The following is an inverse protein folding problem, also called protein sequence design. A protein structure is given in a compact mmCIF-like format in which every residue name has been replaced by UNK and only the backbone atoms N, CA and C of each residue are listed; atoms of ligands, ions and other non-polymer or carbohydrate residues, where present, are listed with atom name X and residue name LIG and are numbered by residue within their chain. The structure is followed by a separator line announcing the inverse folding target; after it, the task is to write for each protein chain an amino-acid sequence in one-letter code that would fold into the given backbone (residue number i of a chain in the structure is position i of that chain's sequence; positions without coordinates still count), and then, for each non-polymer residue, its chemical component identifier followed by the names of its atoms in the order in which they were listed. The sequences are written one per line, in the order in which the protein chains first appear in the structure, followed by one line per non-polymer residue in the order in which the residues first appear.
data_IF_086480464085
#
_entry.id   IF_086480464085
#
_cell.length_a   1.000
_cell.length_b   1.000
_cell.length_c   1.000
_cell.angle_alpha   90.00
_cell.angle_beta   90.00
_cell.angle_gamma   90.00
#
_symmetry.space_group_name_H-M   'P 1'
#
loop_
_entity.id
_entity.type
_entity.pdbx_description
1 polymer ?
#
# COMPACT_ATOMS: atom_id res chain seq x y z
N UNK A 1 -1.75 -3.99 21.54
CA UNK A 1 -1.05 -4.58 21.36
C UNK A 1 -0.21 -4.26 20.10
N UNK A 2 0.85 -3.83 19.99
CA UNK A 2 1.55 -3.42 18.92
C UNK A 2 3.12 -4.73 18.50
N UNK A 3 2.52 -5.37 17.32
CA UNK A 3 3.84 -6.05 16.76
C UNK A 3 4.85 -5.43 15.39
N UNK A 4 6.05 -5.77 15.63
CA UNK A 4 6.83 -5.59 14.68
C UNK A 4 6.43 -5.53 12.86
N UNK A 5 6.25 -5.27 11.98
CA UNK A 5 5.94 -5.69 10.62
C UNK A 5 7.18 -6.59 10.43
N UNK A 6 6.84 -7.42 9.44
CA UNK A 6 8.11 -8.46 9.09
C UNK A 6 8.56 -9.18 10.41
N UNK A 7 8.12 -9.09 11.44
CA UNK A 7 8.63 -10.16 11.91
C UNK A 7 7.37 -11.59 12.79
N UNK A 8 7.48 -12.42 11.54
CA UNK A 8 6.00 -13.44 12.20
C UNK A 8 6.62 -14.03 13.75
N UNK A 9 7.69 -14.12 13.98
CA UNK A 9 8.28 -14.71 15.74
C UNK A 9 7.62 -14.14 16.63
N UNK A 10 7.37 -12.57 16.55
CA UNK A 10 7.15 -11.73 17.46
C UNK A 10 5.96 -11.82 18.02
N UNK A 11 4.94 -11.83 15.92
CA UNK A 11 3.67 -11.26 16.01
C UNK A 11 2.70 -12.67 16.57
N UNK A 12 3.31 -14.01 16.28
CA UNK A 12 3.26 -15.01 16.91
C UNK A 12 2.95 -15.33 18.19
N UNK A 13 4.27 -14.59 18.91
CA UNK A 13 3.94 -14.91 20.49
C UNK A 13 2.72 -14.18 21.08
N UNK A 14 2.75 -12.97 20.68
CA UNK A 14 1.92 -11.94 21.03
C UNK A 14 0.60 -12.68 20.85
N UNK A 15 0.57 -12.73 19.46
CA UNK A 15 -1.61 -13.46 20.01
C UNK A 15 -1.23 -14.99 20.10
N UNK A 16 -0.41 -15.65 19.98
CA UNK A 16 -0.28 -16.48 21.18
C UNK A 16 -0.68 -16.46 22.75
N UNK A 17 -0.30 -15.10 23.05
CA UNK A 17 -0.47 -15.12 24.83
C UNK A 17 -1.26 -13.93 24.81
N UNK A 18 -2.09 -13.60 23.93
CA UNK A 18 -2.98 -12.53 24.28
C UNK A 18 -4.55 -12.97 23.47
N UNK A 19 -4.32 -13.73 22.68
CA UNK A 19 -5.07 -14.54 21.87
C UNK A 19 -6.99 -14.62 22.48
N UNK A 20 -6.89 -15.05 23.89
CA UNK A 20 -8.53 -14.65 24.72
C UNK A 20 -8.95 -13.21 24.83
N UNK A 21 -8.15 -12.09 24.67
CA UNK A 21 -8.20 -10.83 24.69
C UNK A 21 -8.41 -9.95 23.47
N UNK A 22 -7.82 -10.33 22.41
CA UNK A 22 -7.96 -9.89 20.87
C UNK A 22 -9.31 -10.17 20.30
N UNK A 23 -9.80 -8.89 19.96
CA UNK A 23 -10.80 -8.58 19.25
C UNK A 23 -10.83 -8.63 17.43
N UNK A 24 -9.27 -8.41 17.28
CA UNK A 24 -8.96 -8.19 15.71
C UNK A 24 -7.54 -8.23 15.74
N UNK A 25 -7.11 -8.70 14.64
CA UNK A 25 -5.58 -8.49 14.11
C UNK A 25 -5.75 -7.40 12.75
N UNK A 26 -5.23 -6.19 13.02
CA UNK A 26 -5.57 -5.27 11.81
C UNK A 26 -4.03 -4.99 11.27
N UNK A 27 -3.46 -5.06 9.99
CA UNK A 27 -2.28 -4.87 9.12
C UNK A 27 -2.46 -4.31 7.63
N UNK A 28 -1.83 -3.49 7.29
CA UNK A 28 -1.37 -2.99 6.36
C UNK A 28 -0.61 -4.47 5.19
N UNK A 29 -1.19 -4.97 4.73
CA UNK A 29 -0.29 -5.60 3.90
C UNK A 29 0.71 -5.81 3.08
N UNK A 30 0.96 -4.57 2.87
CA UNK A 30 2.12 -3.53 2.13
C UNK A 30 2.20 -2.57 3.04
N UNK A 31 3.30 -2.52 4.32
CA UNK A 31 2.94 -1.45 4.91
C UNK A 31 4.07 -0.21 4.49
N UNK A 32 3.22 0.98 4.03
CA UNK A 32 3.83 1.86 3.88
C UNK A 32 4.46 2.00 2.16
N UNK A 33 5.49 1.03 2.50
CA UNK A 33 6.46 0.96 0.80
C UNK A 33 7.36 -0.47 1.35
N UNK A 34 7.28 -1.18 2.69
CA UNK A 34 7.58 -2.40 2.88
C UNK A 34 6.70 -3.66 2.24
N UNK A 35 6.92 -4.35 1.44
CA UNK A 35 6.74 -5.48 0.90
C UNK A 35 6.69 -6.54 2.34
N UNK A 36 5.61 -7.75 2.36
CA UNK A 36 5.51 -8.05 3.52
C UNK A 36 6.46 -9.37 3.05
N UNK A 37 7.33 -9.88 4.29
CA UNK A 37 8.61 -11.04 3.91
C UNK A 37 7.54 -12.29 3.56
N UNK A 38 8.27 -13.31 2.77
CA UNK A 38 7.61 -14.37 2.46
C UNK A 38 6.97 -14.99 4.72
N UNK A 39 6.28 -15.79 3.77
CA UNK A 39 5.64 -16.24 5.32
C UNK A 39 4.80 -15.70 6.78
N UNK A 40 5.04 -14.08 6.43
CA UNK A 40 4.72 -13.30 7.67
C UNK A 40 2.64 -13.09 7.23
N UNK A 41 2.36 -12.84 6.37
CA UNK A 41 0.88 -12.62 6.09
C UNK A 41 0.36 -13.93 6.43
N UNK A 42 1.19 -15.19 5.74
CA UNK A 42 0.34 -16.17 5.80
C UNK A 42 0.58 -16.77 7.74
N UNK A 43 1.84 -16.32 8.25
CA UNK A 43 1.52 -16.60 9.60
C UNK A 43 0.39 -15.84 10.43
N UNK A 44 0.30 -14.59 10.00
CA UNK A 44 -0.80 -13.70 10.61
C UNK A 44 -2.05 -14.84 10.10
N UNK A 45 -2.45 -15.09 9.09
CA UNK A 45 -3.77 -15.70 8.65
C UNK A 45 -4.32 -17.47 9.20
N UNK A 46 -2.58 -17.74 9.08
CA UNK A 46 -3.14 -18.93 10.02
C UNK A 46 -3.35 -18.73 11.23
N UNK A 47 -2.87 -18.12 12.22
CA UNK A 47 -2.88 -17.89 13.62
C UNK A 47 -4.45 -17.22 13.81
N UNK A 48 -4.95 -16.34 13.00
CA UNK A 48 -6.27 -15.32 13.28
C UNK A 48 -7.51 -16.61 13.18
N UNK A 49 -7.09 -17.56 11.64
CA UNK A 49 -7.79 -18.79 11.62
C UNK A 49 -7.70 -19.81 12.80
N UNK A 50 -7.00 -20.40 13.44
CA UNK A 50 -6.42 -21.12 14.55
C UNK A 50 -7.14 -20.93 15.57
N UNK A 51 -7.03 -19.44 15.96
CA UNK A 51 -7.68 -18.48 17.55
C UNK A 51 -8.96 -17.83 17.56
N UNK A 52 -9.57 -18.12 15.81
CA UNK A 52 -11.24 -17.42 15.55
C UNK A 52 -10.79 -16.13 15.93
N UNK A 53 -10.03 -15.24 15.72
CA UNK A 53 -9.49 -13.88 15.83
C UNK A 53 -9.52 -13.46 14.13
N UNK A 54 -10.62 -12.50 14.01
CA UNK A 54 -10.76 -11.54 12.07
C UNK A 54 -9.13 -10.75 12.02
N UNK A 55 -8.89 -11.74 11.04
CA UNK A 55 -8.03 -10.90 9.90
C UNK A 55 -8.66 -9.43 9.09
N UNK A 56 -7.86 -8.18 9.54
CA UNK A 56 -8.57 -6.83 8.97
C UNK A 56 -7.43 -6.45 8.18
N UNK A 57 -7.29 -6.91 6.71
CA UNK A 57 -6.18 -5.21 5.77
C UNK A 57 -6.77 -4.32 5.92
N UNK A 58 -6.02 -3.44 6.49
CA UNK A 58 -6.05 -2.50 5.64
C UNK A 58 -5.66 -1.83 4.21
N UNK A 59 -6.36 -2.19 3.32
CA UNK A 59 -6.23 -1.77 1.62
C UNK A 59 -6.25 -0.36 1.51
N UNK A 60 -6.35 0.40 2.43
CA UNK A 60 -6.76 2.23 2.10
C UNK A 60 -5.27 2.86 1.01
N UNK A 61 -4.47 2.38 0.62
CA UNK A 61 -3.69 2.43 -0.14
C UNK A 61 -2.96 1.37 -1.30
N UNK A 62 -3.29 -0.22 -0.81
CA UNK A 62 -3.08 -1.13 -1.77
C UNK A 62 -4.30 -1.97 -2.83
N UNK A 63 -5.60 -0.93 -2.03
CA UNK A 63 -6.85 -1.89 -2.66
C UNK A 63 -6.49 -1.58 -4.43
N UNK A 64 -7.11 -2.23 -5.04
CA UNK A 64 -7.02 -2.00 -6.52
C UNK A 64 -5.37 -0.96 -6.82
N UNK A 65 -4.88 -0.77 -6.17
CA UNK A 65 -3.43 -0.56 -6.60
C UNK A 65 -2.38 -1.68 -7.06
N UNK A 66 -2.25 -2.86 -6.11
CA UNK A 66 -1.12 -4.02 -6.84
C UNK A 66 -1.87 -4.83 -7.55
N UNK A 67 -3.41 -5.24 -7.28
CA UNK A 67 -4.30 -5.73 -8.45
C UNK A 67 -5.15 -5.07 -8.21
N UNK A 68 -6.62 -5.97 -9.48
CA UNK A 68 -8.22 -5.57 -9.26
C UNK A 68 -8.62 -5.79 -8.46
N UNK A 69 -7.93 -6.83 -7.51
CA UNK A 69 -8.40 -7.98 -5.91
C UNK A 69 -7.76 -7.18 -4.87
N UNK A 70 -7.10 -6.16 -4.84
CA UNK A 70 -6.21 -5.78 -4.02
C UNK A 70 -4.90 -6.41 -3.40
N UNK A 71 -3.99 -5.97 -2.14
CA UNK A 71 -3.02 -6.75 -2.24
C UNK A 71 -3.14 -8.26 -1.91
N UNK A 72 -4.56 -8.59 -1.07
CA UNK A 72 -4.49 -10.02 -1.08
C UNK A 72 -5.17 -10.91 -2.10
N UNK A 73 -5.15 -10.03 -3.25
CA UNK A 73 -5.00 -11.41 -4.49
C UNK A 73 -3.59 -10.84 -4.95
N UNK A 74 -2.67 -10.11 -4.91
CA UNK A 74 -1.56 -9.71 -5.34
C UNK A 74 -0.34 -11.27 -4.64
N UNK A 75 -0.31 -10.90 -2.91
CA UNK A 75 0.47 -11.93 -2.11
C UNK A 75 -0.69 -12.78 -1.61
N UNK A 76 -1.74 -13.19 -2.45
CA UNK A 76 -2.18 -14.29 -1.92
C UNK A 76 -3.08 -14.71 -0.72
N UNK A 77 -3.12 -13.61 0.33
CA UNK A 77 -3.64 -14.08 1.50
C UNK A 77 -4.77 -13.49 1.60
N UNK A 78 -6.10 -13.74 2.30
CA UNK A 78 -7.49 -13.68 2.35
C UNK A 78 -7.46 -12.97 3.66
N UNK A 79 -8.20 -11.56 3.64
CA UNK A 79 -8.41 -11.57 5.18
C UNK A 79 -10.15 -11.90 5.63
N UNK A 80 -10.46 -11.59 6.82
CA UNK A 80 -11.82 -11.42 7.26
C UNK A 80 -12.77 -10.35 6.84
N UNK A 81 -11.79 -9.01 7.03
CA UNK A 81 -12.33 -7.58 6.70
C UNK A 81 -11.58 -6.99 5.90
N UNK A 82 -11.62 -6.00 5.05
CA UNK A 82 -10.78 -5.22 4.52
C UNK A 82 -11.08 -3.83 4.42
N UNK A 83 -10.23 -2.56 4.47
CA UNK A 83 -10.83 -1.24 4.48
C UNK A 83 -10.11 -1.00 3.15
N UNK A 84 -10.64 0.03 2.50
CA UNK A 84 -10.66 0.49 1.11
C UNK A 84 -10.72 1.98 1.02
N UNK A 85 -10.30 2.91 0.37
CA UNK A 85 -10.15 4.02 0.09
C UNK A 85 -9.41 4.74 -0.84
N UNK A 86 -8.87 5.74 -0.96
CA UNK A 86 -8.17 6.44 -2.20
C UNK A 86 -8.40 6.14 -3.74
N UNK A 87 -7.78 5.06 -4.50
CA UNK A 87 -8.21 4.71 -5.58
C UNK A 87 -9.64 4.44 -5.80
N UNK A 88 -10.31 3.56 -5.20
CA UNK A 88 -11.60 3.24 -5.32
C UNK A 88 -12.38 4.67 -5.56
N UNK A 89 -12.06 5.61 -5.00
CA UNK A 89 -12.71 6.42 -5.54
C UNK A 89 -13.03 7.59 -6.22
N UNK A 90 -11.56 7.64 -7.30
CA UNK A 90 -11.21 7.98 -8.24
C UNK A 90 -11.22 9.46 -8.31
N UNK A 91 -10.51 9.81 -7.15
CA UNK A 91 -9.86 11.31 -6.67
C UNK A 91 -11.14 11.69 -5.87
N UNK A 92 -12.41 11.82 -5.68
CA UNK A 92 -13.72 11.50 -4.79
C UNK A 92 -13.33 11.03 -3.21
N UNK A 93 -13.90 11.45 -2.41
CA UNK A 93 -13.88 11.25 -0.98
C UNK A 93 -15.16 9.56 -1.23
N UNK A 94 -14.37 8.61 -1.73
CA UNK A 94 -15.31 7.09 -1.51
C UNK A 94 -14.21 6.23 -0.50
N UNK A 95 -14.90 5.81 0.52
CA UNK A 95 -14.07 4.31 1.41
C UNK A 95 -15.40 2.93 1.56
N UNK A 96 -14.70 2.33 1.50
CA UNK A 96 -15.48 1.15 1.50
C UNK A 96 -14.71 0.05 3.03
N UNK A 97 -15.69 -0.34 3.75
CA UNK A 97 -15.10 -1.84 4.37
C UNK A 97 -16.15 -3.17 4.01
N UNK A 98 -15.25 -3.97 3.79
CA UNK A 98 -15.77 -5.29 3.08
C UNK A 98 -15.39 -6.57 3.34
N UNK A 99 -16.08 -7.69 3.55
CA UNK A 99 -15.48 -8.99 3.99
C UNK A 99 -16.67 -10.01 4.16
N UNK A 100 -16.19 -11.03 5.08
CA UNK A 100 -17.30 -12.10 5.60
C UNK A 100 -18.36 -11.04 5.63
N UNK A 101 -19.92 -12.57 4.97
CA UNK A 101 -21.00 -11.97 4.86
C UNK A 101 -21.48 -12.10 6.61
N UNK A 102 -21.20 -13.00 7.62
CA UNK A 102 -21.32 -13.19 8.64
C UNK A 102 -21.13 -11.86 10.27
N UNK A 103 -19.76 -11.30 9.64
CA UNK A 103 -18.77 -10.01 10.26
C UNK A 103 -20.19 -8.91 9.84
N UNK A 104 -20.44 -8.64 8.26
CA UNK A 104 -20.74 -7.15 7.37
C UNK A 104 -21.87 -7.50 7.75
N UNK A 105 -22.80 -8.62 8.29
CA UNK A 105 -24.56 -8.70 8.54
C UNK A 105 -24.85 -7.73 9.65
N UNK A 106 -23.68 -7.08 10.77
CA UNK A 106 -23.88 -6.79 11.87
C UNK A 106 -24.40 -5.52 11.22
N UNK A 107 -23.88 -4.78 9.55
CA UNK A 107 -24.51 -3.29 9.32
C UNK A 107 -25.91 -3.52 8.80
N UNK A 108 -26.55 -4.81 8.77
CA UNK A 108 -27.79 -5.04 8.18
C UNK A 108 -28.70 -5.39 9.37
N UNK A 109 -29.52 -4.07 9.85
CA UNK A 109 -30.61 -4.42 11.22
C UNK A 109 -31.46 -5.29 10.62
N UNK A 110 -31.95 -5.95 10.09
CA UNK A 110 -32.95 -6.68 9.94
C UNK A 110 -32.01 -8.11 9.62
N UNK A 111 -30.94 -8.34 9.70
CA UNK A 111 -30.31 -9.39 9.84
C UNK A 111 -29.43 -9.62 11.40
N UNK A 112 -29.86 -8.84 12.42
CA UNK A 112 -29.29 -8.96 13.64
C UNK A 112 -30.15 -8.17 14.47
N UNK A 113 -29.84 -8.81 15.68
CA UNK A 113 -30.42 -8.25 17.06
C UNK A 113 -30.03 -6.48 17.39
N UNK A 114 -31.26 -6.09 17.81
CA UNK A 114 -30.88 -4.31 18.07
C UNK A 114 -29.24 -3.82 18.93
N UNK A 115 -29.06 -4.82 19.75
CA UNK A 115 -28.19 -4.63 20.49
C UNK A 115 -26.73 -5.17 19.37
N UNK A 116 -26.76 -5.78 18.58
CA UNK A 116 -25.36 -5.97 17.71
C UNK A 116 -25.37 -5.64 16.54
N UNK A 117 -26.27 -4.88 16.62
CA UNK A 117 -26.05 -3.63 15.02
C UNK A 117 -25.56 -2.18 15.27
N UNK A 118 -24.53 -2.47 14.44
CA UNK A 118 -23.46 -1.39 14.12
C UNK A 118 -24.14 -0.28 13.18
N UNK A 119 -24.07 1.18 13.04
CA UNK A 119 -24.76 1.76 12.84
C UNK A 119 -23.33 2.15 11.95
N UNK A 120 -23.97 2.69 10.17
CA UNK A 120 -22.76 3.03 9.57
C UNK A 120 -23.38 4.37 9.18
N UNK A 121 -22.66 5.62 9.67
CA UNK A 121 -22.97 6.88 10.05
C UNK A 121 -21.81 7.85 9.52
N UNK A 122 -22.18 8.55 8.21
CA UNK A 122 -21.46 9.43 7.67
C UNK A 122 -21.73 10.52 6.88
N UNK A 123 -21.64 11.83 6.98
CA UNK A 123 -21.89 12.65 5.86
C UNK A 123 -22.24 12.66 4.66
N UNK A 124 -20.84 12.36 4.15
CA UNK A 124 -20.69 11.16 2.04
C UNK A 124 -20.65 10.18 2.35
N UNK A 125 -21.30 9.46 2.90
CA UNK A 125 -21.77 8.13 2.95
C UNK A 125 -22.62 7.36 1.71
N UNK A 126 -22.46 6.96 0.76
CA UNK A 126 -23.53 6.45 -0.21
C UNK A 126 -23.53 8.24 -1.39
N UNK A 127 -22.11 9.06 -1.75
CA UNK A 127 -22.50 10.24 -2.12
C UNK A 127 -22.10 9.63 -3.70
N UNK A 128 -23.43 9.93 -4.38
CA UNK A 128 -23.92 9.18 -5.59
C UNK A 128 -22.44 9.99 -6.82
N UNK A 129 -21.76 11.18 -6.18
CA UNK A 129 -20.88 11.40 -7.07
C UNK A 129 -19.20 10.78 -7.37
N UNK A 130 -19.15 10.32 -6.09
CA UNK A 130 -17.85 9.82 -5.87
C UNK A 130 -18.31 8.02 -5.95
N UNK A 131 -19.36 8.14 -5.72
CA UNK A 131 -19.78 6.29 -6.14
C UNK A 131 -19.58 6.74 -8.01
N UNK A 132 -20.46 7.18 -8.93
CA UNK A 132 -19.83 7.00 -10.10
C UNK A 132 -18.22 7.52 -10.54
N UNK A 133 -17.67 8.13 -10.03
CA UNK A 133 -16.21 8.35 -10.16
C UNK A 133 -15.41 7.00 -9.92
N UNK A 134 -15.89 6.46 -8.67
CA UNK A 134 -15.37 5.10 -8.75
C UNK A 134 -15.99 4.07 -9.57
N UNK A 135 -16.43 4.21 -9.60
CA UNK A 135 -17.10 2.96 -10.85
C UNK A 135 -16.63 2.95 -11.83
N UNK A 136 -16.54 4.15 -12.58
CA UNK A 136 -15.67 4.67 -14.18
C UNK A 136 -14.00 4.37 -13.57
N UNK A 137 -13.38 4.74 -12.48
CA UNK A 137 -11.91 3.99 -12.14
C UNK A 137 -12.07 2.47 -12.09
N UNK A 138 -12.98 1.38 -11.74
CA UNK A 138 -13.04 0.47 -11.68
C UNK A 138 -13.35 -0.18 -12.80
N UNK A 139 -13.85 0.38 -13.54
CA UNK A 139 -14.35 0.13 -15.31
C UNK A 139 -13.01 0.13 -16.06
N UNK A 140 -12.00 0.98 -15.64
CA UNK A 140 -10.56 1.59 -16.62
C UNK A 140 -9.78 0.47 -16.06
N UNK A 141 -9.37 0.13 -14.97
CA UNK A 141 -8.87 -0.87 -14.08
C UNK A 141 -8.89 -2.41 -14.11
N UNK A 142 -10.36 -2.39 -14.76
CA UNK A 142 -10.27 -4.06 -15.43
C UNK A 142 -10.16 -4.25 -16.51
N UNK A 143 -9.57 -3.43 -17.24
CA UNK A 143 -9.64 -3.53 -18.45
C UNK A 143 -8.19 -4.36 -19.05
N UNK A 144 -8.00 -5.38 -20.00
CA UNK A 144 -6.85 -6.23 -20.15
C UNK A 144 -6.32 -5.41 -20.39
N UNK A 145 -4.72 -5.75 -19.79
CA UNK A 145 -3.61 -4.90 -19.74
C UNK A 145 -3.17 -3.77 -19.18
N UNK A 146 -4.43 -3.34 -18.00
CA UNK A 146 -4.34 -2.32 -16.97
C UNK A 146 -3.23 -2.53 -16.23
N UNK A 147 -3.17 -3.75 -15.51
CA UNK A 147 -1.94 -4.07 -14.50
C UNK A 147 -0.75 -4.28 -14.75
N UNK A 148 -0.32 -4.86 -16.01
CA UNK A 148 0.89 -5.21 -16.96
C UNK A 148 0.82 -3.23 -17.26
N UNK A 149 0.64 -2.76 -17.78
CA UNK A 149 1.10 -1.67 -18.31
C UNK A 149 1.56 -0.73 -17.00
N UNK A 150 1.10 -1.12 -15.72
CA UNK A 150 1.05 -0.04 -14.31
C UNK A 150 2.31 -0.44 -13.69
N UNK A 151 2.48 -1.55 -14.19
CA UNK A 151 3.66 -2.70 -13.64
C UNK A 151 4.65 -2.35 -14.41
N UNK A 152 4.76 -2.64 -15.59
CA UNK A 152 6.01 -2.25 -16.47
C UNK A 152 5.97 -0.57 -16.72
N UNK A 153 5.21 -0.02 -16.18
CA UNK A 153 6.10 1.75 -16.16
C UNK A 153 6.46 1.86 -14.68
N UNK A 154 6.01 1.47 -13.83
CA UNK A 154 6.69 1.51 -12.58
C UNK A 154 8.13 0.43 -12.91
N UNK A 155 8.47 -0.98 -12.63
CA UNK A 155 9.66 -1.27 -13.26
C UNK A 155 10.39 -0.80 -13.74
N UNK A 156 10.38 -0.25 -15.23
CA UNK A 156 11.35 0.98 -15.70
C UNK A 156 11.51 2.21 -14.73
N UNK A 157 11.09 2.56 -13.77
CA UNK A 157 11.04 4.17 -13.07
C UNK A 157 12.17 3.11 -12.02
N UNK A 158 11.86 2.23 -11.30
CA UNK A 158 12.66 1.60 -10.13
C UNK A 158 13.67 1.38 -11.26
N UNK A 159 13.94 0.37 -12.20
CA UNK A 159 15.13 0.08 -13.01
C UNK A 159 16.17 1.04 -13.10
N UNK A 160 15.58 2.21 -13.50
CA UNK A 160 16.20 3.37 -14.00
C UNK A 160 17.01 4.23 -12.73
N UNK A 161 15.82 4.27 -12.16
CA UNK A 161 16.33 4.95 -10.62
C UNK A 161 17.97 4.01 -9.80
N UNK A 162 17.27 2.82 -10.09
CA UNK A 162 18.46 1.74 -9.18
C UNK A 162 19.62 2.04 -9.67
N UNK A 163 19.85 2.19 -11.57
CA UNK A 163 21.13 1.84 -11.93
C UNK A 163 21.44 3.44 -12.17
N UNK A 164 21.12 4.34 -11.81
CA UNK A 164 21.53 5.39 -11.81
C UNK A 164 22.01 5.39 -10.34
N UNK A 165 21.76 5.45 -9.03
CA UNK A 165 21.82 5.13 -7.48
C UNK A 165 23.10 4.95 -7.71
N UNK A 166 23.35 3.14 -8.83
CA UNK A 166 24.66 2.53 -8.71
C UNK A 166 25.64 3.32 -9.18
N UNK A 167 25.70 3.70 -10.19
CA UNK A 167 26.60 4.09 -10.84
C UNK A 167 27.04 5.78 -10.40
N UNK A 168 26.23 6.34 -9.46
CA UNK A 168 26.82 6.95 -8.69
C UNK A 168 27.69 6.98 -7.29
N UNK A 169 27.47 5.79 -6.41
CA UNK A 169 27.94 5.31 -5.28
C UNK A 169 27.49 5.80 -4.27
N UNK A 170 26.27 6.76 -5.06
CA UNK A 170 25.42 7.05 -3.43
C UNK A 170 24.49 5.78 -2.33
N UNK A 171 24.78 6.06 -1.15
CA UNK A 171 24.28 4.36 -0.47
C UNK A 171 22.80 5.00 -0.54
N UNK A 172 21.77 4.14 -1.14
CA UNK A 172 20.65 4.31 -1.24
C UNK A 172 19.88 3.23 -1.95
N UNK A 173 18.62 2.58 -1.68
CA UNK A 173 17.87 1.71 -2.02
C UNK A 173 16.64 1.99 -2.36
N UNK A 174 16.18 1.46 -3.55
CA UNK A 174 14.72 1.65 -4.14
C UNK A 174 13.86 0.75 -3.06
N UNK A 175 12.67 1.02 -2.91
CA UNK A 175 12.19 0.07 -2.02
C UNK A 175 10.17 0.39 -2.56
N UNK A 176 9.97 -1.17 -2.06
CA UNK A 176 8.09 -0.61 -2.91
C UNK A 176 8.10 -2.18 -3.81
N UNK A 177 6.68 -1.60 -4.62
CA UNK A 177 6.38 -2.55 -5.67
C UNK A 177 5.90 -1.29 -6.79
N UNK A 178 6.54 -1.88 -8.05
CA UNK A 178 6.36 -0.93 -9.65
C UNK A 178 5.06 0.57 -9.21
N UNK A 179 3.87 -0.40 -8.93
CA UNK A 179 3.00 0.73 -8.91
C UNK A 179 3.07 1.76 -7.74
N UNK A 180 3.63 1.65 -6.51
CA UNK A 180 3.90 2.27 -5.42
C UNK A 180 5.51 1.98 -4.65
N UNK A 181 6.43 3.43 -5.07
CA UNK A 181 7.97 2.69 -4.40
C UNK A 181 8.39 4.21 -4.14
N UNK A 182 9.69 4.21 -3.74
CA UNK A 182 10.41 5.21 -3.24
C UNK A 182 12.11 5.16 -2.72
N UNK A 183 12.67 5.73 -2.90
CA UNK A 183 14.07 5.87 -2.65
C UNK A 183 14.60 6.13 -1.26
N UNK A 184 15.33 5.32 -0.18
CA UNK A 184 16.46 5.17 0.79
C UNK A 184 17.36 5.59 0.90
N UNK A 185 17.58 6.35 1.17
CA UNK A 185 19.18 7.09 1.67
C UNK A 185 20.03 6.68 2.52
N UNK A 186 20.22 5.02 2.50
CA UNK A 186 20.80 4.64 3.82
C UNK A 186 21.90 3.07 3.09
N UNK A 187 22.45 3.05 3.89
CA UNK A 187 23.61 1.56 3.47
C UNK A 187 22.77 0.54 4.72
N UNK A 188 22.03 0.32 5.04
CA UNK A 188 21.33 -0.59 5.98
C UNK A 188 20.22 -1.24 5.01
N UNK A 189 20.04 -2.13 5.50
CA UNK A 189 18.59 -2.94 4.62
C UNK A 189 17.58 -2.79 5.57
N UNK A 190 16.22 -2.34 4.31
CA UNK A 190 15.27 -1.68 4.93
C UNK A 190 13.81 -2.55 4.86
N UNK A 191 14.02 -3.60 5.76
CA UNK A 191 12.80 -4.67 5.97
C UNK A 191 11.30 -4.32 6.81
N UNK A 192 12.02 -3.56 7.77
CA UNK A 192 11.15 -3.08 9.17
C UNK A 192 11.17 -1.51 9.16
N UNK A 193 10.40 -1.16 10.20
CA UNK A 193 9.78 0.32 10.20
C UNK A 193 11.50 0.81 11.14
N UNK A 194 12.42 0.22 11.62
CA UNK A 194 13.16 0.55 12.08
C UNK A 194 14.55 0.69 11.27
N UNK A 195 14.85 0.26 9.89
CA UNK A 195 15.19 0.37 9.00
C UNK A 195 15.01 1.95 8.01
N UNK A 196 13.56 1.51 7.93
CA UNK A 196 12.87 3.33 7.40
C UNK A 196 13.78 4.39 8.33
N UNK A 197 14.04 4.26 9.29
CA UNK A 197 14.94 4.92 10.22
C UNK A 197 15.65 5.35 9.87
N UNK A 198 17.01 4.60 9.69
CA UNK A 198 18.11 4.95 8.81
C UNK A 198 18.39 5.82 7.65
N UNK A 199 17.17 6.47 7.14
CA UNK A 199 17.21 7.08 5.76
C UNK A 199 17.54 8.48 5.94
N UNK A 200 18.88 8.68 5.33
CA UNK A 200 19.14 10.34 5.56
C UNK A 200 18.63 11.19 4.79
N UNK A 201 17.31 11.69 5.93
CA UNK A 201 16.25 12.57 5.54
C UNK A 201 16.69 13.97 4.95
N UNK A 202 17.64 14.27 5.14
CA UNK A 202 17.93 16.18 4.01
C UNK A 202 18.67 15.57 2.57
N UNK A 203 19.54 14.23 2.61
CA UNK A 203 19.22 14.01 1.11
C UNK A 203 18.23 13.67 0.56
N UNK A 204 17.20 12.89 0.70
CA UNK A 204 15.76 12.65 0.55
C UNK A 204 15.24 14.51 0.47
N UNK A 205 15.07 15.38 1.04
CA UNK A 205 14.82 16.30 0.63
C UNK A 205 15.31 17.06 -0.17
N UNK A 206 16.37 17.19 -0.67
CA UNK A 206 17.58 17.71 -1.35
C UNK A 206 16.97 16.85 -2.54
N UNK A 207 16.99 15.76 -3.45
CA UNK A 207 16.20 14.66 -3.63
C UNK A 207 14.68 15.22 -4.21
N UNK A 208 14.08 15.05 -3.19
CA UNK A 208 12.71 15.58 -3.57
C UNK A 208 12.74 16.99 -4.32
N UNK A 209 13.60 17.78 -3.59
CA UNK A 209 13.28 19.38 -4.41
C UNK A 209 13.79 19.68 -5.66
N UNK A 210 14.55 18.94 -5.98
CA UNK A 210 15.50 18.58 -7.12
C UNK A 210 14.45 17.83 -8.47
N UNK A 211 13.66 16.78 -7.76
CA UNK A 211 13.10 16.42 -9.03
C UNK A 211 11.50 17.42 -9.00
N UNK A 212 11.08 18.08 -8.17
CA UNK A 212 10.05 19.30 -8.03
C UNK A 212 10.24 20.28 -8.92
N UNK A 213 11.91 20.75 -8.97
CA UNK A 213 12.43 22.11 -9.67
C UNK A 213 12.51 21.43 -11.28
N UNK A 214 12.41 19.92 -11.23
CA UNK A 214 12.75 19.78 -12.97
C UNK A 214 11.44 18.90 -13.10
N UNK A 215 10.00 19.21 -12.81
CA UNK A 215 8.73 18.97 -13.17
C UNK A 215 8.52 17.64 -12.63
N UNK A 216 8.76 17.06 -11.71
CA UNK A 216 8.46 15.70 -11.09
C UNK A 216 7.34 16.31 -9.78
N UNK A 217 6.25 16.05 -9.65
CA UNK A 217 5.44 16.31 -8.52
C UNK A 217 5.28 15.01 -7.61
N UNK A 218 6.25 14.85 -6.34
CA UNK A 218 6.00 13.52 -5.94
C UNK A 218 5.81 14.41 -4.46
N UNK A 219 5.28 13.20 -3.71
CA UNK A 219 5.09 13.45 -2.27
C UNK A 219 6.31 13.55 -1.42
N UNK A 220 6.37 13.53 -0.51
CA UNK A 220 7.43 13.28 0.44
C UNK A 220 8.00 12.23 0.33
N UNK A 221 7.14 10.91 0.09
CA UNK A 221 7.74 9.53 0.44
C UNK A 221 7.06 8.79 -0.27
N UNK A 222 6.38 9.11 -1.65
CA UNK A 222 5.92 7.74 -2.49
C UNK A 222 5.93 8.52 -3.48
N UNK A 223 6.28 7.51 -4.74
CA UNK A 223 6.06 7.63 -6.05
C UNK A 223 4.54 6.62 -6.03
N UNK A 224 4.22 7.63 -6.95
CA UNK A 224 2.69 6.95 -7.41
C UNK A 224 2.84 6.88 -8.69
N UNK A 225 2.47 5.90 -9.30
CA UNK A 225 2.14 5.51 -10.72
C UNK A 225 0.94 4.97 -11.39
N UNK A 226 0.82 5.74 -12.52
CA UNK A 226 -0.81 5.78 -13.04
C UNK A 226 -0.68 5.34 -14.61
N UNK A 227 -2.05 4.39 -14.80
CA UNK A 227 -2.17 4.43 -16.26
C UNK A 227 -2.07 5.89 -17.19
N UNK A 228 -2.35 6.81 -16.80
CA UNK A 228 -2.39 8.10 -17.82
C UNK A 228 -0.57 8.62 -17.95
N UNK A 229 0.14 7.88 -17.20
CA UNK A 229 1.82 7.94 -17.28
C UNK A 229 2.19 7.25 -18.64
N UNK A 230 2.49 8.06 -20.12
CA UNK A 230 3.52 7.49 -21.17
C UNK A 230 4.79 7.30 -21.26
N UNK A 231 5.17 6.57 -22.74
CA UNK A 231 6.60 6.76 -22.76
C UNK A 231 7.46 8.16 -22.27
N UNK A 232 7.00 9.12 -22.32
CA UNK A 232 7.78 10.86 -22.80
C UNK A 232 7.51 10.98 -20.82
N UNK A 233 6.55 10.36 -20.42
CA UNK A 233 6.68 10.61 -19.12
C UNK A 233 7.94 9.98 -17.66
N UNK A 234 7.65 8.76 -18.63
CA UNK A 234 8.97 7.84 -18.10
C UNK A 234 10.24 8.33 -18.71
N UNK A 235 10.49 8.68 -19.86
CA UNK A 235 11.64 9.49 -20.43
C UNK A 235 12.23 10.54 -19.65
N UNK A 236 11.00 11.84 -19.51
CA UNK A 236 11.15 13.00 -18.80
C UNK A 236 11.90 12.56 -16.78
N UNK A 237 10.86 12.01 -16.67
CA UNK A 237 11.09 11.46 -15.33
C UNK A 237 12.63 10.76 -15.32
N UNK A 238 13.37 9.92 -15.78
CA UNK A 238 14.69 9.10 -15.30
C UNK A 238 15.65 10.45 -16.03
N UNK A 239 15.55 11.31 -16.88
CA UNK A 239 15.99 12.64 -17.01
C UNK A 239 15.94 13.57 -15.46
N UNK A 240 15.04 13.66 -15.16
CA UNK A 240 14.89 14.49 -13.83
C UNK A 240 15.49 13.44 -12.44
N UNK A 241 15.83 11.98 -12.40
CA UNK A 241 16.33 11.42 -11.55
C UNK A 241 17.34 11.67 -11.55
N UNK A 242 18.42 11.40 -12.91
CA UNK A 242 19.53 11.96 -12.93
C UNK A 242 20.24 12.95 -12.68
N UNK A 243 19.37 13.99 -12.54
CA UNK A 243 19.68 15.33 -12.21
C UNK A 243 19.50 15.19 -10.38
N UNK A 244 18.25 14.85 -10.14
CA UNK A 244 18.06 14.80 -8.55
C UNK A 244 19.50 13.66 -8.26
N UNK A 245 19.62 13.02 -8.26
CA UNK A 245 21.08 11.82 -7.67
C UNK A 245 21.78 12.69 -7.57
N UNK A 246 22.80 13.29 -8.60
CA UNK A 246 23.61 14.34 -8.64
C UNK A 246 23.33 15.30 -7.49
N UNK A 247 22.13 15.82 -7.15
CA UNK A 247 22.22 16.90 -6.31
C UNK A 247 22.46 16.29 -5.44
N UNK A 248 22.06 15.03 -4.86
CA UNK A 248 22.62 14.49 -3.79
C UNK A 248 24.28 13.60 -3.22
N UNK A 249 25.29 13.74 -4.40
CA UNK A 249 26.26 13.02 -3.98
C UNK A 249 27.29 13.97 -2.86
#
# INVERSE_FOLDING_TARGET
LIAPFNDPEMAASLIKEHHDELGGIIVEPFQRLLPPQPGFLETLRKLATEYSIPLIFDEVVTGFRLAYGGAQAYYGVTPDLCAMGKVIGGGFPLAAVMGRSDIMSHFDRNAVADESFMPQIGTLSGNPVAAVAGLATLDILDRPGAYEKLFATGSALMEGLEALLEASGVPAVVIGEPPLFDVFFTSTEVKDYRGMQTNDTDRAQRFNATLRENGILKGDSKFYVSLAHDEKDVAHTLDAFAIAVKSVL
#
